data_IF_091939544148
#
_entry.id   IF_091939544148
#
_cell.length_a   1.000
_cell.length_b   1.000
_cell.length_c   1.000
_cell.angle_alpha   90.00
_cell.angle_beta   90.00
_cell.angle_gamma   90.00
#
_symmetry.space_group_name_H-M   'P 1'
#
loop_
_entity.id
_entity.type
_entity.pdbx_description
1 polymer ?
#
# COMPACT_ATOMS: atom_id res chain seq x y z
N UNK A 1 -46.55 -0.82 -78.08
CA UNK A 1 -46.93 -1.42 -76.71
C UNK A 1 -45.45 -0.43 -75.76
N UNK A 2 -45.60 0.12 -75.16
CA UNK A 2 -45.38 1.38 -74.64
C UNK A 2 -45.18 0.67 -72.71
N UNK A 3 -43.81 0.57 -72.63
CA UNK A 3 -43.53 0.24 -70.74
C UNK A 3 -43.13 1.34 -70.13
N UNK A 4 -44.23 1.25 -69.26
CA UNK A 4 -44.58 1.96 -67.71
C UNK A 4 -43.29 1.54 -67.19
N UNK A 5 -42.06 2.54 -66.47
CA UNK A 5 -41.14 2.33 -65.17
C UNK A 5 -41.74 3.24 -64.39
N UNK A 6 -41.64 2.66 -63.86
CA UNK A 6 -42.15 3.01 -61.80
C UNK A 6 -40.98 3.64 -61.48
N UNK A 7 -40.76 5.19 -61.42
CA UNK A 7 -40.11 5.63 -60.78
C UNK A 7 -39.88 5.83 -58.90
N UNK A 8 -39.08 4.57 -58.60
CA UNK A 8 -38.89 4.58 -56.95
C UNK A 8 -38.69 5.69 -56.79
N UNK A 9 -39.43 6.68 -55.58
CA UNK A 9 -39.32 8.13 -55.21
C UNK A 9 -37.71 8.13 -54.37
N UNK A 10 -37.55 8.90 -54.77
CA UNK A 10 -36.61 9.15 -53.48
C UNK A 10 -35.99 9.53 -52.35
N UNK A 11 -37.99 10.11 -51.41
CA UNK A 11 -37.85 9.64 -50.64
C UNK A 11 -37.59 8.67 -49.40
N UNK A 12 -38.06 7.52 -50.45
CA UNK A 12 -38.20 5.78 -49.47
C UNK A 12 -36.48 5.95 -49.14
N UNK A 13 -36.01 5.93 -50.05
CA UNK A 13 -34.41 5.76 -49.48
C UNK A 13 -33.81 6.53 -48.60
N UNK A 14 -34.33 7.72 -48.21
CA UNK A 14 -33.22 8.55 -47.39
C UNK A 14 -34.20 8.14 -45.83
N UNK A 15 -35.37 7.52 -46.03
CA UNK A 15 -35.73 7.24 -44.69
C UNK A 15 -35.32 6.03 -44.04
N UNK A 16 -34.81 4.97 -45.12
CA UNK A 16 -34.04 3.97 -44.44
C UNK A 16 -32.55 3.93 -43.96
N UNK A 17 -31.48 5.14 -44.86
CA UNK A 17 -30.62 6.13 -44.29
C UNK A 17 -30.75 6.76 -42.94
N UNK A 18 -31.66 7.11 -42.69
CA UNK A 18 -32.19 7.76 -40.87
C UNK A 18 -32.40 6.65 -39.89
N UNK A 19 -32.24 5.73 -39.87
CA UNK A 19 -32.85 4.85 -39.12
C UNK A 19 -31.51 3.40 -38.95
N UNK A 20 -30.29 3.77 -39.25
CA UNK A 20 -29.15 3.33 -39.56
C UNK A 20 -28.13 3.80 -39.00
N UNK A 21 -28.41 5.24 -38.12
CA UNK A 21 -27.55 5.93 -37.90
C UNK A 21 -28.02 6.30 -36.02
N UNK A 22 -29.20 5.62 -35.74
CA UNK A 22 -29.25 5.30 -34.40
C UNK A 22 -28.15 5.11 -33.75
N UNK A 23 -27.21 5.79 -32.79
CA UNK A 23 -25.66 5.61 -32.23
C UNK A 23 -25.97 4.22 -31.34
N UNK A 24 -25.64 3.18 -31.43
CA UNK A 24 -25.34 2.16 -30.73
C UNK A 24 -24.25 2.27 -30.37
N UNK A 25 -24.41 3.51 -29.16
CA UNK A 25 -22.80 3.40 -28.62
C UNK A 25 -22.68 1.96 -27.88
N UNK A 26 -21.38 1.20 -28.16
CA UNK A 26 -21.48 0.13 -27.85
C UNK A 26 -21.60 -0.04 -26.08
N UNK A 27 -22.00 -1.25 -25.61
CA UNK A 27 -22.50 -1.25 -23.64
C UNK A 27 -20.74 -1.10 -23.40
N UNK A 28 -21.07 -0.02 -22.42
CA UNK A 28 -19.51 -0.22 -21.33
C UNK A 28 -19.37 -1.42 -21.41
N UNK A 29 -17.59 -1.37 -21.62
CA UNK A 29 -17.43 -2.75 -21.32
C UNK A 29 -17.73 -3.13 -19.79
N UNK A 30 -18.24 -4.55 -19.57
CA UNK A 30 -18.51 -5.23 -18.65
C UNK A 30 -17.88 -5.15 -17.20
N UNK A 31 -17.70 -4.46 -16.38
CA UNK A 31 -16.70 -4.73 -14.92
C UNK A 31 -16.06 -5.71 -14.77
N UNK A 32 -14.65 -5.40 -15.19
CA UNK A 32 -13.85 -6.88 -14.58
C UNK A 32 -14.28 -7.70 -13.07
N UNK A 33 -14.15 -8.87 -12.84
CA UNK A 33 -14.56 -9.51 -11.77
C UNK A 33 -14.28 -9.23 -10.71
N UNK A 34 -14.71 -9.03 -9.62
CA UNK A 34 -14.59 -8.07 -8.37
C UNK A 34 -13.40 -9.10 -7.64
N UNK A 35 -12.08 -8.60 -8.03
CA UNK A 35 -11.12 -9.52 -7.32
C UNK A 35 -9.97 -8.81 -6.19
N UNK A 36 -10.81 -9.10 -4.73
CA UNK A 36 -10.30 -8.72 -3.81
C UNK A 36 -9.22 -9.06 -2.69
N UNK A 37 -8.23 -8.95 -2.49
CA UNK A 37 -7.00 -9.32 -1.76
C UNK A 37 -6.62 -8.88 -0.25
N UNK A 38 -6.90 -9.15 1.04
CA UNK A 38 -7.47 -10.35 1.14
C UNK A 38 -9.12 -10.36 0.60
N UNK A 39 -9.78 -11.43 0.97
CA UNK A 39 -10.84 -11.82 0.26
C UNK A 39 -11.46 -11.13 1.48
N UNK A 40 -12.62 -10.74 1.72
CA UNK A 40 -13.83 -9.73 1.60
C UNK A 40 -14.56 -10.89 2.50
N UNK A 41 -14.82 -10.60 4.02
CA UNK A 41 -15.88 -11.47 4.61
C UNK A 41 -17.26 -12.05 3.97
N UNK A 42 -17.94 -10.94 3.58
CA UNK A 42 -19.00 -10.83 2.64
C UNK A 42 -19.23 -10.14 1.68
N UNK A 43 -19.48 -10.42 0.32
CA UNK A 43 -19.51 -9.83 -0.55
C UNK A 43 -21.06 -10.27 -1.83
N UNK A 44 -21.46 -9.35 -2.06
CA UNK A 44 -22.41 -9.46 -3.00
C UNK A 44 -21.82 -8.44 -4.19
N UNK A 45 -22.33 -8.84 -5.43
CA UNK A 45 -21.98 -8.37 -6.77
C UNK A 45 -23.39 -7.94 -7.45
N UNK A 46 -23.64 -6.70 -7.82
CA UNK A 46 -24.67 -6.35 -8.42
C UNK A 46 -24.20 -5.67 -10.24
N UNK A 47 -25.51 -5.57 -10.91
CA UNK A 47 -24.94 -5.44 -12.41
C UNK A 47 -24.77 -3.68 -12.24
N UNK A 48 -23.12 -2.99 -13.29
CA UNK A 48 -23.11 -2.08 -13.35
C UNK A 48 -22.35 -1.19 -12.76
N UNK A 49 -22.32 -0.14 -12.86
CA UNK A 49 -20.82 0.62 -12.04
C UNK A 49 -21.25 1.79 -11.36
N UNK A 50 -20.28 2.50 -10.90
CA UNK A 50 -20.47 4.01 -10.26
C UNK A 50 -18.65 4.68 -10.63
N UNK A 51 -19.11 5.98 -11.28
CA UNK A 51 -17.86 6.54 -11.92
C UNK A 51 -17.31 7.42 -11.10
N UNK A 52 -15.96 7.40 -10.76
CA UNK A 52 -15.24 8.70 -10.08
C UNK A 52 -15.35 9.69 -11.51
N UNK A 53 -15.14 10.87 -10.82
CA UNK A 53 -15.35 12.12 -11.30
C UNK A 53 -14.40 12.97 -11.09
N UNK A 54 -13.74 14.38 -11.76
CA UNK A 54 -13.59 15.51 -11.18
C UNK A 54 -14.43 16.45 -9.98
N UNK A 55 -16.02 16.11 -10.24
CA UNK A 55 -17.17 16.75 -9.57
C UNK A 55 -17.33 15.47 -8.63
N UNK A 56 -17.16 14.46 -8.27
CA UNK A 56 -16.69 13.45 -7.17
C UNK A 56 -16.62 14.59 -5.99
N UNK A 57 -17.65 14.43 -4.93
CA UNK A 57 -17.64 15.02 -3.79
C UNK A 57 -17.91 14.48 -3.03
N UNK A 58 -16.39 13.98 -2.05
CA UNK A 58 -16.22 13.03 -0.74
C UNK A 58 -16.81 13.81 0.32
N UNK A 59 -17.81 13.06 1.40
CA UNK A 59 -18.59 14.20 2.33
C UNK A 59 -18.20 13.20 3.71
N UNK A 60 -17.47 13.26 4.35
CA UNK A 60 -16.74 13.00 5.88
C UNK A 60 -17.69 13.99 7.08
N UNK A 61 -17.76 13.06 8.28
CA UNK A 61 -18.20 13.76 9.44
C UNK A 61 -17.27 14.71 10.47
N UNK A 62 -15.77 14.22 10.12
CA UNK A 62 -14.84 15.18 10.80
C UNK A 62 -13.54 15.22 10.23
N UNK A 63 -12.69 16.14 10.90
CA UNK A 63 -11.04 16.88 10.30
C UNK A 63 -10.40 15.02 10.31
N UNK A 64 -11.08 13.92 11.02
CA UNK A 64 -9.53 13.13 10.65
C UNK A 64 -10.07 11.97 9.91
N UNK A 65 -11.31 12.54 9.59
CA UNK A 65 -11.20 10.96 8.33
C UNK A 65 -11.43 12.28 7.12
N UNK A 66 -11.51 13.51 7.36
CA UNK A 66 -11.40 14.20 6.19
C UNK A 66 -9.49 14.14 6.04
N UNK A 67 -8.48 14.09 6.75
CA UNK A 67 -7.42 13.80 6.22
C UNK A 67 -7.04 11.82 5.62
N UNK A 68 -7.68 10.99 6.34
CA UNK A 68 -7.66 9.79 5.80
C UNK A 68 -8.24 9.80 4.15
N UNK A 69 -9.86 10.13 4.32
CA UNK A 69 -10.11 10.39 2.63
C UNK A 69 -9.32 11.62 1.71
N UNK A 70 -8.78 12.50 2.26
CA UNK A 70 -7.58 13.01 1.22
C UNK A 70 -6.62 12.60 1.17
N UNK A 71 -5.54 12.18 1.81
CA UNK A 71 -4.50 11.06 1.81
C UNK A 71 -4.90 10.06 0.57
N UNK A 72 -6.32 9.52 0.88
CA UNK A 72 -6.54 8.58 -0.63
C UNK A 72 -6.91 9.14 -1.56
N UNK A 73 -7.93 10.18 -2.02
CA UNK A 73 -8.41 10.59 -2.74
C UNK A 73 -7.48 11.79 -3.72
N UNK A 74 -6.31 12.60 -3.40
CA UNK A 74 -5.11 12.66 -3.49
C UNK A 74 -4.48 11.87 -4.72
N UNK A 75 -4.27 10.84 -4.49
CA UNK A 75 -3.86 10.07 -5.84
C UNK A 75 -4.31 10.15 -6.91
N UNK A 76 -5.50 10.57 -6.87
CA UNK A 76 -5.95 11.30 -8.28
C UNK A 76 -5.51 12.23 -8.87
N UNK A 77 -5.02 12.98 -8.22
CA UNK A 77 -4.29 14.21 -9.03
C UNK A 77 -3.09 13.76 -9.18
N UNK A 78 -1.89 12.71 -8.94
CA UNK A 78 -1.30 12.21 -9.34
C UNK A 78 -1.54 11.35 -10.77
N UNK A 79 -2.22 10.26 -10.98
CA UNK A 79 -2.76 9.60 -11.60
C UNK A 79 -3.33 10.23 -12.90
N UNK A 80 -4.27 11.54 -12.56
CA UNK A 80 -5.05 12.05 -13.80
C UNK A 80 -4.39 13.11 -14.38
N UNK A 81 -5.06 13.79 -15.57
CA UNK A 81 -4.74 15.45 -15.78
C UNK A 81 -5.68 16.29 -15.33
N UNK A 82 -6.68 15.69 -14.07
CA UNK A 82 -7.87 16.67 -13.28
C UNK A 82 -7.61 16.48 -11.85
N UNK A 83 -8.15 17.63 -11.23
CA UNK A 83 -7.97 17.33 -9.99
C UNK A 83 -8.21 16.70 -9.02
N UNK A 84 -7.72 15.89 -7.56
CA UNK A 84 -8.56 15.60 -7.10
C UNK A 84 -10.03 15.60 -6.49
N UNK A 85 -10.66 14.58 -6.47
CA UNK A 85 -11.82 14.79 -5.95
C UNK A 85 -12.36 15.66 -4.56
N UNK A 86 -13.13 16.27 -4.25
CA UNK A 86 -13.42 17.26 -3.32
C UNK A 86 -13.85 16.68 -1.86
N UNK A 87 -12.92 16.67 -1.15
CA UNK A 87 -13.00 16.26 0.50
C UNK A 87 -13.81 17.01 1.53
N UNK A 88 -15.26 17.04 2.00
CA UNK A 88 -15.71 18.26 2.98
C UNK A 88 -16.22 17.55 4.41
N UNK A 89 -16.40 18.25 5.56
CA UNK A 89 -16.77 18.08 6.31
C UNK A 89 -18.57 18.39 5.97
N UNK A 90 -19.26 17.06 5.83
CA UNK A 90 -20.65 17.68 5.85
C UNK A 90 -21.60 16.34 5.52
N UNK A 91 -22.35 16.41 4.55
CA UNK A 91 -23.80 15.21 4.38
C UNK A 91 -24.07 15.50 3.08
N UNK A 92 -24.36 14.16 2.47
CA UNK A 92 -25.04 14.34 1.10
C UNK A 92 -23.64 14.43 -0.17
N UNK A 93 -23.03 13.80 -0.29
CA UNK A 93 -21.86 13.52 -1.36
C UNK A 93 -22.29 12.28 -2.00
N UNK A 94 -21.26 12.26 -3.41
CA UNK A 94 -21.23 10.82 -3.89
C UNK A 94 -20.87 9.64 -3.08
N UNK A 95 -19.46 10.07 -2.55
CA UNK A 95 -18.90 9.10 -1.65
C UNK A 95 -19.24 9.31 -0.24
N UNK A 96 -19.60 8.92 1.23
CA UNK A 96 -20.30 9.50 2.39
C UNK A 96 -19.43 8.80 3.20
N UNK A 97 -18.87 8.95 4.21
CA UNK A 97 -18.46 8.40 5.37
C UNK A 97 -19.08 8.67 6.82
N UNK A 98 -19.72 7.29 7.35
CA UNK A 98 -20.43 7.60 8.24
C UNK A 98 -20.24 6.89 9.65
N UNK A 99 -19.99 6.97 10.75
CA UNK A 99 -19.62 6.31 11.54
C UNK A 99 -20.74 5.43 12.31
N UNK A 100 -20.71 4.08 12.32
CA UNK A 100 -21.89 2.75 12.87
C UNK A 100 -20.82 2.51 13.98
N UNK A 101 -21.38 2.79 15.04
CA UNK A 101 -20.53 1.97 16.74
C UNK A 101 -20.65 0.77 16.92
N UNK A 102 -21.95 0.39 16.07
CA UNK A 102 -22.08 -1.62 16.33
C UNK A 102 -21.27 -1.73 15.29
N UNK A 103 -20.30 -2.11 14.87
CA UNK A 103 -19.40 -2.47 14.10
C UNK A 103 -18.16 -3.42 14.73
N UNK A 104 -17.61 -3.99 14.14
CA UNK A 104 -15.95 -4.60 14.75
C UNK A 104 -15.62 -3.74 15.20
N UNK A 105 -14.09 -3.76 16.00
CA UNK A 105 -12.85 -2.66 15.99
C UNK A 105 -12.45 -3.25 14.36
N UNK A 106 -11.72 -2.52 13.74
CA UNK A 106 -11.47 -1.93 12.30
C UNK A 106 -12.29 -2.19 11.25
N UNK A 107 -13.28 -3.13 11.75
CA UNK A 107 -14.61 -3.95 10.40
C UNK A 107 -15.27 -2.16 9.92
N UNK A 108 -15.83 -2.58 9.27
CA UNK A 108 -16.24 -1.70 7.96
C UNK A 108 -17.65 -2.39 6.94
N UNK A 109 -18.27 -1.25 6.71
CA UNK A 109 -19.04 -2.02 5.09
C UNK A 109 -18.96 -1.53 4.10
N UNK A 110 -18.44 -1.70 3.12
CA UNK A 110 -19.43 -0.75 1.87
C UNK A 110 -20.13 -1.16 0.77
N UNK A 111 -21.34 0.16 0.09
CA UNK A 111 -21.91 0.01 -0.52
C UNK A 111 -22.01 0.87 -1.59
N UNK A 112 -21.54 0.37 -2.85
CA UNK A 112 -21.50 0.99 -4.00
C UNK A 112 -22.63 0.97 -5.08
N UNK A 113 -23.53 1.79 -5.13
CA UNK A 113 -25.27 1.95 -5.90
C UNK A 113 -24.69 2.87 -6.67
N UNK A 114 -25.87 2.85 -7.85
CA UNK A 114 -25.86 4.02 -8.92
C UNK A 114 -25.75 5.32 -8.85
N UNK A 115 -25.81 5.37 -7.58
CA UNK A 115 -26.15 6.86 -6.81
C UNK A 115 -24.83 7.39 -6.27
N UNK A 116 -24.37 6.44 -5.11
CA UNK A 116 -23.72 6.87 -4.09
C UNK A 116 -22.78 5.97 -3.60
N UNK A 117 -21.81 5.93 -3.18
CA UNK A 117 -20.57 5.08 -2.43
C UNK A 117 -20.78 5.68 -0.87
N UNK A 118 -21.25 4.20 -0.24
CA UNK A 118 -21.81 5.02 1.35
C UNK A 118 -20.40 3.64 1.85
N UNK A 119 -19.55 4.56 2.97
CA UNK A 119 -18.68 3.76 4.09
C UNK A 119 -19.24 3.92 5.34
N UNK A 120 -19.27 3.05 5.81
CA UNK A 120 -19.72 3.02 7.44
C UNK A 120 -17.74 2.25 7.99
N UNK A 121 -18.00 2.56 8.98
CA UNK A 121 -16.74 1.81 10.08
C UNK A 121 -17.24 2.37 11.32
N UNK A 122 -16.39 1.73 12.52
CA UNK A 122 -16.25 1.71 13.88
C UNK A 122 -15.14 2.88 14.25
N UNK A 123 -14.41 2.84 13.66
CA UNK A 123 -13.03 3.75 14.09
C UNK A 123 -12.32 4.14 12.59
N UNK A 124 -11.53 4.79 12.83
CA UNK A 124 -10.91 5.56 11.71
C UNK A 124 -9.68 5.10 11.20
N UNK A 125 -9.25 3.39 11.85
CA UNK A 125 -8.49 2.07 10.94
C UNK A 125 -9.64 1.53 10.09
N UNK A 126 -10.90 1.46 10.42
CA UNK A 126 -11.79 0.68 9.51
C UNK A 126 -12.01 1.45 8.40
N UNK A 127 -12.72 2.98 8.49
CA UNK A 127 -12.49 3.33 7.13
C UNK A 127 -10.92 3.38 6.28
N UNK A 128 -10.21 3.80 6.82
CA UNK A 128 -9.01 3.16 5.92
C UNK A 128 -8.75 1.83 5.48
N UNK A 129 -8.97 0.61 6.19
CA UNK A 129 -9.32 -0.27 5.44
C UNK A 129 -10.27 -0.51 4.16
N UNK A 130 -11.32 0.16 4.40
CA UNK A 130 -12.54 -0.01 3.49
C UNK A 130 -12.17 0.87 2.55
N UNK A 131 -11.06 2.13 2.30
CA UNK A 131 -10.40 2.50 0.93
C UNK A 131 -9.48 1.53 0.59
N UNK A 132 -8.86 0.93 1.64
CA UNK A 132 -7.90 -0.03 0.80
C UNK A 132 -8.68 -1.06 -0.35
N UNK A 133 -9.93 -1.20 0.55
CA UNK A 133 -10.71 -2.34 -0.37
C UNK A 133 -10.86 -1.21 -1.91
N UNK A 134 -12.03 -0.31 -1.66
CA UNK A 134 -12.05 0.87 -2.93
C UNK A 134 -11.06 0.86 -3.87
N UNK A 135 -9.54 0.85 -3.35
CA UNK A 135 -8.58 0.72 -4.32
C UNK A 135 -8.63 -0.64 -5.11
N UNK A 136 -8.89 -1.39 -4.64
CA UNK A 136 -8.80 -2.71 -5.23
C UNK A 136 -10.00 -2.90 -6.36
N UNK A 137 -11.23 -2.46 -5.86
CA UNK A 137 -12.12 -2.05 -6.73
C UNK A 137 -12.34 -1.09 -7.95
N UNK A 138 -11.24 -0.35 -8.19
CA UNK A 138 -10.96 0.75 -9.30
C UNK A 138 -10.06 0.04 -9.59
N UNK A 139 -9.91 0.51 -11.53
CA UNK A 139 -8.97 0.00 -12.67
C UNK A 139 -7.37 -0.43 -11.71
N UNK A 140 -6.76 -1.21 -12.63
CA UNK A 140 -5.92 -1.55 -12.11
C UNK A 140 -4.41 -0.47 -12.13
N UNK A 141 -5.12 0.63 -13.20
CA UNK A 141 -4.46 1.78 -13.44
C UNK A 141 -3.95 2.85 -12.56
N UNK A 142 -5.20 2.18 -10.79
CA UNK A 142 -4.87 3.19 -9.42
C UNK A 142 -3.34 2.60 -9.01
N UNK A 143 -3.04 1.93 -9.35
CA UNK A 143 -1.67 1.37 -8.67
C UNK A 143 -0.30 1.41 -9.44
N UNK A 144 -0.34 2.21 -11.10
CA UNK A 144 0.31 2.62 -11.88
C UNK A 144 1.60 3.37 -11.02
N UNK A 145 2.55 3.87 -11.53
CA UNK A 145 3.33 4.79 -11.31
C UNK A 145 3.07 6.04 -12.61
N UNK A 146 2.70 6.09 -13.17
CA UNK A 146 2.51 6.63 -14.16
C UNK A 146 1.01 7.29 -14.39
N UNK A 147 0.89 8.52 -14.88
CA UNK A 147 -0.36 9.05 -15.17
C UNK A 147 -1.32 8.41 -16.46
N UNK A 148 -2.32 8.74 -15.84
CA UNK A 148 -3.33 7.77 -16.49
C UNK A 148 -4.45 8.56 -17.74
N UNK A 149 -4.17 8.97 -18.93
CA UNK A 149 -5.06 9.67 -19.76
C UNK A 149 -5.91 10.03 -20.16
N UNK A 150 -6.70 8.19 -20.64
CA UNK A 150 -8.12 7.52 -21.00
C UNK A 150 -8.46 6.61 -19.82
N UNK A 151 -7.96 6.46 -18.49
CA UNK A 151 -8.70 5.51 -17.61
C UNK A 151 -9.87 6.03 -17.50
N UNK A 152 -10.92 5.51 -17.59
CA UNK A 152 -11.83 5.01 -16.71
C UNK A 152 -12.11 4.94 -15.30
N UNK A 153 -12.57 5.64 -14.84
CA UNK A 153 -12.30 5.44 -13.17
C UNK A 153 -13.62 4.85 -12.51
N UNK A 154 -14.08 3.87 -12.65
CA UNK A 154 -15.10 3.03 -12.25
C UNK A 154 -15.01 2.28 -10.98
N UNK A 155 -16.03 2.35 -10.37
CA UNK A 155 -16.48 0.97 -9.51
C UNK A 155 -17.49 0.16 -9.79
N UNK A 156 -17.26 -1.25 -9.94
CA UNK A 156 -18.71 -1.78 -9.54
C UNK A 156 -19.67 -1.87 -8.13
N UNK A 157 -20.87 -2.26 -8.64
CA UNK A 157 -21.88 -2.02 -7.54
C UNK A 157 -21.68 -3.13 -6.98
N UNK A 158 -21.40 -3.07 -5.86
CA UNK A 158 -21.36 -3.92 -4.79
C UNK A 158 -21.92 -3.23 -3.81
N UNK A 159 -21.99 -4.43 -2.60
CA UNK A 159 -22.50 -4.57 -1.28
C UNK A 159 -21.19 -5.82 -0.55
N UNK A 160 -20.30 -5.06 0.79
CA UNK A 160 -19.21 -4.98 1.23
C UNK A 160 -19.60 -5.26 2.87
N UNK A 161 -19.21 -6.29 3.39
CA UNK A 161 -18.96 -6.32 4.90
C UNK A 161 -17.76 -6.92 5.23
N UNK A 162 -16.83 -6.12 5.80
CA UNK A 162 -15.43 -6.73 6.29
C UNK A 162 -15.16 -6.78 7.43
N UNK A 163 -14.32 -7.28 8.00
CA UNK A 163 -13.78 -7.50 9.37
C UNK A 163 -12.51 -8.60 9.37
N UNK A 164 -11.52 -7.60 10.20
CA UNK A 164 -9.98 -8.78 10.40
C UNK A 164 -10.69 -9.40 11.58
N UNK A 165 -10.10 -10.90 10.39
CA UNK A 165 -10.75 -12.41 11.78
C UNK A 165 -9.54 -12.04 12.93
N UNK A 166 -8.07 -11.66 12.51
CA UNK A 166 -7.28 -11.49 13.70
C UNK A 166 -6.89 -10.07 13.96
N UNK A 167 -6.68 -9.64 14.86
CA UNK A 167 -6.50 -8.19 15.59
C UNK A 167 -4.98 -8.26 15.48
N UNK A 168 -3.79 -9.03 15.41
CA UNK A 168 -2.33 -9.02 15.32
C UNK A 168 -2.21 -9.32 13.76
N UNK A 169 -1.97 -8.80 12.98
CA UNK A 169 -1.45 -9.12 11.58
C UNK A 169 -0.33 -8.40 10.96
N UNK A 170 0.54 -9.30 10.90
CA UNK A 170 2.16 -9.08 11.39
C UNK A 170 3.03 -9.31 9.31
N UNK A 171 3.93 -8.58 10.05
CA UNK A 171 5.15 -8.84 8.43
C UNK A 171 6.56 -8.24 9.67
N UNK A 172 7.35 -9.06 9.48
CA UNK A 172 8.76 -8.86 9.66
C UNK A 172 9.76 -8.49 8.95
N UNK A 173 10.65 -7.37 8.71
CA UNK A 173 11.47 -7.44 8.15
C UNK A 173 12.81 -7.59 8.94
N UNK A 174 13.78 -7.90 8.36
CA UNK A 174 15.31 -8.30 8.80
C UNK A 174 15.80 -6.94 7.60
N UNK A 175 16.02 -6.07 8.40
CA UNK A 175 17.38 -5.23 8.00
C UNK A 175 18.67 -5.37 8.65
N UNK A 176 18.65 -6.20 9.22
CA UNK A 176 20.57 -5.99 9.90
C UNK A 176 21.07 -6.92 8.63
N UNK A 177 20.48 -8.02 8.15
CA UNK A 177 21.38 -8.75 7.51
C UNK A 177 21.40 -8.33 6.22
N UNK A 178 20.73 -7.39 5.29
CA UNK A 178 21.07 -6.78 4.78
C UNK A 178 20.24 -5.38 4.79
N UNK A 179 20.64 -4.42 4.79
CA UNK A 179 20.08 -2.81 5.12
C UNK A 179 19.53 -2.66 4.00
N UNK A 180 18.17 -2.09 4.24
CA UNK A 180 17.32 -1.40 3.46
C UNK A 180 16.62 0.19 3.89
N UNK A 181 17.03 1.75 2.49
CA UNK A 181 16.71 2.62 3.13
C UNK A 181 15.57 2.87 3.44
N UNK A 182 15.27 4.38 4.34
CA UNK A 182 13.92 4.29 4.94
C UNK A 182 12.86 4.53 3.43
N UNK A 183 13.48 5.00 2.09
CA UNK A 183 12.47 5.06 1.38
C UNK A 183 11.62 3.71 1.28
N UNK A 184 12.85 2.75 1.28
CA UNK A 184 11.99 1.57 0.53
C UNK A 184 11.26 0.54 2.16
N UNK A 185 11.41 0.56 3.21
CA UNK A 185 10.78 0.35 4.09
C UNK A 185 9.27 1.20 4.04
N UNK A 186 9.40 2.63 3.53
CA UNK A 186 7.90 3.26 3.36
C UNK A 186 6.89 2.36 2.28
N UNK A 187 7.98 2.02 1.34
CA UNK A 187 7.20 1.26 0.19
C UNK A 187 6.74 -0.38 0.44
N UNK A 188 7.61 -0.74 1.75
CA UNK A 188 6.94 -2.16 2.69
C UNK A 188 5.61 -1.70 2.99
N UNK A 189 5.90 -0.81 3.77
CA UNK A 189 4.31 0.03 4.70
C UNK A 189 3.26 0.21 3.77
N UNK A 190 3.60 0.74 2.72
CA UNK A 190 2.21 1.17 1.28
C UNK A 190 1.54 -0.66 1.46
N UNK A 191 2.31 -1.56 0.93
CA UNK A 191 2.01 -2.53 0.40
C UNK A 191 1.30 -3.30 1.93
N UNK A 192 2.22 -3.33 3.14
CA UNK A 192 1.43 -3.81 4.01
C UNK A 192 0.14 -3.09 4.24
N UNK A 193 0.17 -1.87 3.98
CA UNK A 193 -1.97 -1.42 4.48
C UNK A 193 -2.31 -2.10 2.94
N UNK A 194 -1.70 -1.51 1.61
CA UNK A 194 -2.88 -2.74 0.64
C UNK A 194 -3.45 -3.79 1.16
N UNK A 195 -2.71 -5.07 1.94
CA UNK A 195 -2.98 -5.65 2.20
C UNK A 195 -3.58 -6.05 3.66
N UNK A 196 -3.86 -4.78 3.87
CA UNK A 196 -4.67 -4.87 5.63
C UNK A 196 -3.84 -4.91 6.72
N UNK A 197 -2.51 -5.43 6.80
CA UNK A 197 -1.81 -5.57 7.49
C UNK A 197 -1.77 -4.38 8.60
N UNK A 198 -1.20 -4.86 9.74
CA UNK A 198 -1.60 -3.51 10.98
C UNK A 198 0.11 -3.84 11.89
N UNK A 199 0.79 -4.04 11.70
CA UNK A 199 1.84 -4.54 12.89
C UNK A 199 3.27 -5.16 11.53
N UNK A 200 4.11 -3.83 12.01
CA UNK A 200 5.17 -4.35 11.21
C UNK A 200 6.59 -4.68 12.19
N UNK A 201 6.72 -5.59 12.32
CA UNK A 201 8.08 -6.26 13.33
C UNK A 201 9.27 -5.59 12.38
N UNK A 202 10.32 -5.28 13.11
CA UNK A 202 11.38 -4.54 12.76
C UNK A 202 12.39 -5.11 13.37
N UNK A 203 12.94 -6.25 12.87
CA UNK A 203 14.08 -7.28 13.43
C UNK A 203 15.75 -5.99 12.77
N UNK A 204 15.97 -5.47 13.67
CA UNK A 204 17.11 -4.23 13.44
C UNK A 204 18.35 -4.52 14.33
N UNK A 205 18.66 -5.14 14.69
CA UNK A 205 20.09 -5.97 15.24
C UNK A 205 20.51 -7.69 15.13
N UNK A 206 21.31 -7.98 14.39
CA UNK A 206 21.88 -8.90 14.38
C UNK A 206 23.16 -9.34 14.39
N UNK A 207 23.96 -10.66 14.43
CA UNK A 207 25.45 -10.85 14.38
C UNK A 207 26.49 -9.51 13.25
N UNK A 208 25.17 -9.68 11.31
CA UNK A 208 25.74 -8.85 10.56
C UNK A 208 25.32 -7.73 10.81
N UNK A 209 24.74 -6.10 11.32
CA UNK A 209 24.47 -5.56 11.47
C UNK A 209 23.60 -4.93 12.59
N UNK A 210 23.93 -3.78 13.33
CA UNK A 210 23.61 -2.77 14.13
C UNK A 210 22.62 -1.67 13.12
N UNK A 211 21.23 -1.86 13.52
CA UNK A 211 20.82 -0.60 12.38
C UNK A 211 19.98 0.76 12.82
N UNK A 212 19.99 0.76 14.43
CA UNK A 212 19.54 1.68 14.93
C UNK A 212 20.71 2.77 15.91
N UNK A 213 20.46 4.02 15.46
CA UNK A 213 21.26 4.96 16.30
C UNK A 213 20.55 5.19 18.04
N UNK A 214 21.71 4.83 18.51
CA UNK A 214 21.80 4.78 19.86
C UNK A 214 22.41 5.75 20.37
N UNK A 215 22.79 7.44 20.49
CA UNK A 215 22.86 8.63 21.31
C UNK A 215 23.90 8.41 22.43
N UNK A 216 23.99 7.51 23.07
CA UNK A 216 24.21 7.31 24.34
C UNK A 216 26.07 5.92 23.62
N UNK A 217 25.91 5.12 22.85
CA UNK A 217 26.42 4.56 22.31
C UNK A 217 26.66 4.35 21.03
N UNK A 218 27.91 5.74 20.38
CA UNK A 218 27.76 5.75 19.21
C UNK A 218 28.46 4.42 18.11
N UNK A 219 29.23 3.84 19.01
CA UNK A 219 30.34 3.13 18.18
C UNK A 219 28.89 1.75 17.83
N UNK A 220 27.49 1.27 18.35
CA UNK A 220 27.14 0.71 17.65
C UNK A 220 26.78 0.85 16.03
N UNK A 221 26.49 2.22 15.55
CA UNK A 221 26.48 2.36 14.56
C UNK A 221 28.22 2.90 13.34
N UNK A 222 28.57 3.42 14.35
CA UNK A 222 30.19 3.89 13.99
C UNK A 222 30.67 2.55 13.21
N UNK A 223 30.91 1.44 14.16
CA UNK A 223 30.81 0.23 14.01
C UNK A 223 30.09 -0.79 13.46
N UNK A 224 29.28 -0.87 14.31
CA UNK A 224 28.44 -2.69 14.10
C UNK A 224 27.75 -2.53 13.49
N UNK A 225 27.35 -1.06 12.40
CA UNK A 225 26.20 -0.98 11.45
C UNK A 225 26.83 -1.33 10.16
N UNK A 226 28.72 -1.55 10.02
CA UNK A 226 29.32 -1.90 8.82
C UNK A 226 29.91 -3.32 9.04
N UNK A 227 29.88 -3.75 7.85
CA UNK A 227 30.98 -4.98 7.91
C UNK A 227 31.53 -5.02 6.39
N UNK A 228 32.78 -6.08 6.19
CA UNK A 228 33.21 -6.10 5.25
C UNK A 228 32.32 -6.57 4.12
N UNK A 229 31.64 -6.68 2.67
CA UNK A 229 31.45 -7.74 1.83
C UNK A 229 32.24 -8.55 1.25
N UNK A 230 32.23 -9.75 1.18
CA UNK A 230 33.54 -10.32 0.74
C UNK A 230 32.69 -10.76 -0.59
N UNK A 231 31.66 -10.74 -1.19
CA UNK A 231 30.59 -11.03 -2.40
C UNK A 231 31.29 -12.59 -2.94
N UNK A 232 31.05 -13.34 -2.20
CA UNK A 232 30.89 -15.06 -2.28
C UNK A 232 29.77 -15.27 -2.37
N UNK A 233 29.44 -15.23 -3.58
CA UNK A 233 28.19 -16.38 -3.93
C UNK A 233 28.00 -17.53 -4.15
N UNK A 234 29.08 -18.12 -4.43
CA UNK A 234 29.62 -20.02 -4.90
C UNK A 234 29.31 -20.53 -2.96
N UNK A 235 28.04 -20.96 -2.89
CA UNK A 235 27.44 -21.79 -1.81
C UNK A 235 28.07 -22.93 -1.89
N UNK A 236 28.97 -23.54 -2.62
CA UNK A 236 29.68 -24.41 -1.88
C UNK A 236 31.33 -24.12 -1.20
N UNK A 237 31.38 -22.63 -0.81
CA UNK A 237 32.16 -21.66 -0.21
C UNK A 237 32.03 -21.24 0.57
N UNK A 238 30.80 -20.49 0.41
CA UNK A 238 29.91 -19.82 1.38
C UNK A 238 28.87 -20.92 1.68
N UNK A 239 28.82 -21.66 2.71
CA UNK A 239 28.21 -22.13 3.89
C UNK A 239 27.69 -21.07 4.74
N UNK A 240 26.34 -21.71 5.16
CA UNK A 240 26.12 -20.81 6.68
C UNK A 240 27.00 -20.78 7.77
N UNK A 241 27.56 -21.34 7.46
CA UNK A 241 28.61 -21.73 8.48
C UNK A 241 30.49 -21.05 7.97
N UNK A 242 30.41 -20.53 6.87
CA UNK A 242 31.75 -20.64 6.05
C UNK A 242 32.44 -19.40 5.55
N UNK A 243 31.79 -18.15 6.07
CA UNK A 243 31.76 -16.78 5.86
C UNK A 243 32.76 -16.31 6.38
N UNK A 244 34.21 -16.35 5.53
CA UNK A 244 35.30 -15.44 5.76
C UNK A 244 35.09 -14.38 7.07
N UNK A 245 35.94 -14.74 8.26
CA UNK A 245 35.79 -13.80 9.21
C UNK A 245 36.52 -12.68 8.47
N UNK A 246 36.16 -11.17 8.92
CA UNK A 246 37.11 -9.98 8.59
C UNK A 246 38.55 -10.44 8.76
N UNK A 247 39.23 -9.54 8.28
CA UNK A 247 40.63 -9.88 8.31
C UNK A 247 41.30 -8.42 8.47
N UNK A 248 42.22 -8.12 9.48
CA UNK A 248 43.01 -6.62 10.01
C UNK A 248 43.50 -6.20 8.37
N UNK A 249 42.92 -5.17 8.16
CA UNK A 249 43.28 -3.94 6.95
C UNK A 249 42.30 -4.13 5.96
N UNK A 250 40.73 -4.96 6.12
CA UNK A 250 39.90 -5.06 5.55
C UNK A 250 38.82 -3.76 5.82
N UNK A 251 38.38 -3.39 4.74
CA UNK A 251 37.59 -1.97 4.68
C UNK A 251 35.75 -2.48 5.17
N UNK A 252 35.04 -2.27 5.75
CA UNK A 252 34.12 -2.25 6.40
C UNK A 252 33.00 -1.57 5.44
N UNK A 253 32.46 -1.61 4.20
CA UNK A 253 31.96 -0.69 3.57
C UNK A 253 30.61 -1.22 2.87
N UNK A 254 29.90 -2.31 3.52
CA UNK A 254 28.85 -2.57 3.17
C UNK A 254 27.75 -2.71 4.68
N UNK A 255 27.01 -1.63 4.50
CA UNK A 255 26.01 -1.26 5.54
C UNK A 255 24.79 -0.47 5.71
N UNK A 256 24.70 0.58 6.68
CA UNK A 256 24.04 1.37 6.60
C UNK A 256 22.98 1.44 8.15
N UNK A 257 22.47 2.11 8.69
CA UNK A 257 21.61 2.41 9.90
C UNK A 257 20.69 3.79 9.70
N UNK A 258 19.54 3.02 10.53
CA UNK A 258 18.66 4.58 10.81
C UNK A 258 18.88 5.60 11.71
N UNK A 259 18.97 6.52 11.40
CA UNK A 259 18.98 7.93 12.89
C UNK A 259 17.53 7.98 13.23
N UNK A 260 18.05 8.39 14.20
CA UNK A 260 16.63 8.65 15.44
C UNK A 260 15.78 9.58 14.66
N UNK A 261 16.23 10.01 13.64
CA UNK A 261 15.02 11.38 12.63
C UNK A 261 14.42 10.31 11.94
N UNK A 262 15.06 9.77 10.91
CA UNK A 262 14.48 8.70 10.23
C UNK A 262 13.84 7.32 11.05
N UNK A 263 14.19 7.24 12.18
CA UNK A 263 12.91 5.79 12.79
C UNK A 263 11.45 7.47 12.95
N UNK A 264 11.54 8.21 13.53
CA UNK A 264 10.15 8.92 14.30
C UNK A 264 9.56 9.65 12.32
N UNK A 265 10.39 10.01 11.49
CA UNK A 265 9.45 9.46 10.62
C UNK A 265 9.23 8.52 10.00
N UNK A 266 9.76 7.25 9.88
CA UNK A 266 8.90 6.45 9.64
C UNK A 266 7.84 5.57 10.67
N UNK A 267 7.76 5.85 12.02
CA UNK A 267 6.81 6.15 12.58
C UNK A 267 5.85 6.51 12.37
N UNK A 268 5.98 7.99 11.94
CA UNK A 268 4.56 8.89 11.94
C UNK A 268 4.13 8.36 10.44
N UNK A 269 4.71 7.72 9.39
CA UNK A 269 4.64 7.48 8.54
C UNK A 269 3.52 6.08 8.02
N UNK A 270 4.08 5.16 8.94
CA UNK A 270 3.77 3.77 9.86
C UNK A 270 2.26 4.80 10.23
N UNK A 271 2.05 5.33 10.85
CA UNK A 271 0.80 5.31 11.92
C UNK A 271 -0.57 6.53 11.00
N UNK A 272 -0.26 6.94 10.21
CA UNK A 272 -1.05 7.47 8.86
C UNK A 272 -1.63 5.85 8.60
N UNK A 273 -1.10 4.77 8.29
CA UNK A 273 -1.98 3.75 7.72
C UNK A 273 -2.08 3.05 8.50
N UNK A 274 -2.14 3.23 10.14
CA UNK A 274 -2.88 2.68 11.04
C UNK A 274 -1.76 1.09 11.20
N UNK A 275 -0.54 1.31 10.74
CA UNK A 275 0.32 0.32 11.06
C UNK A 275 1.55 0.18 12.73
N UNK A 276 1.38 -0.40 13.69
CA UNK A 276 2.21 -0.52 14.33
C UNK A 276 3.16 -0.78 14.30
N UNK A 277 4.66 -0.12 14.71
CA UNK A 277 6.06 -0.83 14.75
C UNK A 277 6.22 -1.00 16.03
N UNK A 278 7.10 -2.58 15.60
CA UNK A 278 7.27 -2.77 17.03
C UNK A 278 9.18 -3.25 16.65
N UNK A 279 10.03 -2.60 17.20
CA UNK A 279 10.98 -3.13 16.81
C UNK A 279 11.85 -4.01 17.96
N UNK A 280 12.61 -4.52 17.22
CA UNK A 280 13.25 -5.94 18.19
C UNK A 280 14.92 -5.42 17.96
N UNK A 281 15.20 -5.41 19.05
CA UNK A 281 16.55 -5.71 19.79
C UNK A 281 17.14 -7.03 19.86
N UNK A 282 17.75 -7.93 19.36
CA UNK A 282 17.61 -9.30 19.93
C UNK A 282 19.23 -9.26 20.90
N UNK A 283 18.62 -9.81 21.76
CA UNK A 283 19.36 -10.49 23.03
C UNK A 283 18.94 -11.69 23.72
N UNK A 284 20.29 -12.30 24.02
CA UNK A 284 21.49 -12.27 24.22
C UNK A 284 22.07 -12.89 23.17
N UNK A 285 21.49 -13.98 22.22
CA UNK A 285 21.78 -14.10 20.47
C UNK A 285 22.38 -13.14 19.79
N UNK A 286 22.50 -13.57 18.71
CA UNK A 286 22.82 -12.39 17.60
C UNK A 286 23.49 -10.76 17.89
N UNK A 287 24.15 -11.19 18.95
CA UNK A 287 24.85 -10.01 19.38
C UNK A 287 26.55 -9.73 18.71
N UNK A 288 26.85 -10.38 17.64
CA UNK A 288 28.38 -10.07 17.15
C UNK A 288 28.30 -8.58 16.44
N UNK A 289 27.52 -8.16 16.18
CA UNK A 289 27.69 -6.34 15.72
C UNK A 289 27.77 -5.93 16.93
N UNK A 290 27.46 -5.85 18.26
CA UNK A 290 26.87 -5.31 19.41
C UNK A 290 28.47 -5.22 20.04
N UNK A 291 28.78 -6.40 20.19
CA UNK A 291 30.06 -6.71 20.72
C UNK A 291 31.64 -6.84 20.11
N UNK A 292 31.23 -6.20 18.56
CA UNK A 292 32.46 -5.43 18.25
C UNK A 292 32.05 -4.48 17.63
N UNK A 293 31.18 -3.59 18.99
CA UNK A 293 31.11 -2.06 18.93
C UNK A 293 31.52 -1.43 20.03
N UNK A 294 31.59 -2.66 21.30
CA UNK A 294 31.76 -2.69 22.50
C UNK A 294 32.30 -4.03 23.30
N UNK A 295 33.42 -4.42 23.04
CA UNK A 295 33.81 -5.93 23.44
C UNK A 295 34.07 -6.04 24.87
N UNK A 296 34.04 -4.88 25.84
CA UNK A 296 34.38 -5.32 26.66
C UNK A 296 33.51 -6.15 27.71
N UNK A 297 31.80 -6.30 26.70
CA UNK A 297 30.58 -7.05 27.24
C UNK A 297 31.07 -8.86 26.89
N UNK A 298 32.17 -8.85 25.76
CA UNK A 298 32.44 -10.48 25.61
C UNK A 298 33.10 -11.08 26.97
N UNK A 299 32.62 -12.40 27.01
CA UNK A 299 33.09 -13.23 27.75
C UNK A 299 34.68 -13.65 27.67
N UNK A 300 35.18 -13.90 26.13
CA UNK A 300 36.03 -14.34 25.41
C UNK A 300 37.31 -12.93 25.46
N UNK A 301 38.68 -13.55 25.05
CA UNK A 301 39.50 -12.27 24.89
C UNK A 301 39.27 -12.15 23.42
N UNK A 302 39.22 -11.09 22.42
CA UNK A 302 39.27 -10.30 21.10
C UNK A 302 40.17 -11.32 20.65
N UNK A 303 40.90 -10.22 19.79
CA UNK A 303 39.47 -9.57 18.78
C UNK A 303 38.21 -9.69 18.42
N UNK A 304 37.05 -9.02 18.06
CA UNK A 304 36.20 -9.04 17.36
C UNK A 304 35.65 -8.33 16.47
N UNK A 305 34.90 -8.66 15.05
CA UNK A 305 34.15 -8.01 14.24
C UNK A 305 33.04 -8.35 13.69
N UNK A 306 32.31 -7.18 13.22
CA UNK A 306 30.86 -7.75 12.36
C UNK A 306 31.29 -8.58 11.67
N UNK A 307 29.94 -9.66 12.11
CA UNK A 307 29.96 -11.18 11.12
C UNK A 307 29.50 -10.63 9.49
N UNK A 308 30.15 -11.35 8.56
CA UNK A 308 29.97 -10.92 7.17
C UNK A 308 29.16 -11.54 6.62
#
# INVERSE_FOLDING_TARGET
>A
MTSYQKKLHPLFLLFIFLFLNACITPPPPPAAPVAIIPQVLDLKENEGVLEITPNTLVTVQNKRQEKIAKDFFNHFAELTTWRAPEVVIGKNGDIQFSQKDKLAKDGYELLSTNKTIQIHASNDAGFFYALQTLAQLLPPEFFSPEKQKHTRWVIPLVEIKDQPRFAWRGFMLDVSRHFYNKEYIKKVLDLMAALKLNTFHWHLTDDQGWRIEIKKYPKLTEVGAWRVDYNTHDENVSNWWGRPKQKEGDKADYGGFYTQDDIREIIAYAKERFITIIPEIDIPGHSQAFIASYPEIACTPGPYAVAT
#
